data_IF_388751221707
#
_entry.id   IF_388751221707
#
_cell.length_a   1.000
_cell.length_b   1.000
_cell.length_c   1.000
_cell.angle_alpha   90.00
_cell.angle_beta   90.00
_cell.angle_gamma   90.00
#
_symmetry.space_group_name_H-M   'P 1'
#
loop_
_entity.id
_entity.type
_entity.pdbx_description
1 polymer ?
#
# COMPACT_ATOMS: atom_id res chain seq x y z
N UNK A 1 -16.27 30.40 -9.57
CA UNK A 1 -16.41 29.28 -8.67
C UNK A 1 -15.74 28.56 -8.34
N UNK A 2 -14.19 28.91 -7.94
CA UNK A 2 -13.04 28.48 -7.39
C UNK A 2 -13.04 28.16 -6.05
N UNK A 3 -13.67 29.51 -5.37
CA UNK A 3 -12.78 29.86 -4.13
C UNK A 3 -13.68 28.79 -2.89
N UNK A 4 -14.52 28.50 -2.99
CA UNK A 4 -15.65 27.23 -1.96
C UNK A 4 -14.82 26.18 -1.73
N UNK A 5 -14.50 25.77 -3.20
CA UNK A 5 -13.56 24.35 -3.31
C UNK A 5 -12.31 24.39 -2.63
N UNK A 6 -11.66 25.63 -2.66
CA UNK A 6 -10.32 25.70 -2.17
C UNK A 6 -10.53 25.71 -0.92
N UNK A 7 -11.49 27.14 0.02
CA UNK A 7 -11.27 26.71 1.40
C UNK A 7 -11.20 25.54 1.89
N UNK A 8 -12.51 24.48 1.60
CA UNK A 8 -13.24 23.50 2.08
C UNK A 8 -11.59 22.42 1.82
N UNK A 9 -10.99 22.48 0.81
CA UNK A 9 -9.81 21.42 0.40
C UNK A 9 -8.91 22.20 1.56
N UNK A 10 -8.43 23.30 2.47
CA UNK A 10 -7.67 23.86 3.10
C UNK A 10 -8.27 23.51 4.84
N UNK A 11 -9.22 23.72 4.79
CA UNK A 11 -10.50 22.85 6.10
C UNK A 11 -9.99 21.26 6.14
N UNK A 12 -10.30 20.57 5.18
CA UNK A 12 -10.31 18.92 5.09
C UNK A 12 -8.67 19.00 5.34
N UNK A 13 -7.75 19.15 4.99
CA UNK A 13 -5.81 19.23 4.95
C UNK A 13 -5.61 19.42 6.66
N UNK A 14 -6.12 20.42 6.65
CA UNK A 14 -6.14 20.94 8.39
C UNK A 14 -6.97 19.81 9.18
N UNK A 15 -8.02 19.28 9.00
CA UNK A 15 -8.98 18.05 10.00
C UNK A 15 -7.99 16.46 9.59
N UNK A 16 -7.58 16.39 8.16
CA UNK A 16 -7.19 15.31 8.15
C UNK A 16 -5.56 15.23 7.92
N UNK A 17 -4.77 15.91 8.79
CA UNK A 17 -3.54 16.23 8.98
C UNK A 17 -2.81 14.73 9.07
N UNK A 18 -3.30 13.44 9.34
CA UNK A 18 -2.30 12.31 9.62
C UNK A 18 -2.39 11.97 8.34
N UNK A 19 -0.97 11.00 8.20
CA UNK A 19 -0.59 9.73 6.33
C UNK A 19 -1.91 8.94 6.27
N UNK A 20 -1.57 8.62 7.42
CA UNK A 20 -3.68 7.17 7.15
C UNK A 20 -4.55 8.05 6.61
N UNK A 21 -4.96 9.39 6.77
CA UNK A 21 -6.20 9.86 6.01
C UNK A 21 -5.74 10.83 4.85
N UNK A 22 -4.70 10.63 4.19
CA UNK A 22 -4.13 11.03 2.87
C UNK A 22 -4.34 10.28 1.66
N UNK A 23 -5.08 9.05 1.68
CA UNK A 23 -5.97 8.06 0.64
C UNK A 23 -7.49 8.69 0.58
N UNK A 24 -7.99 9.70 1.37
CA UNK A 24 -9.27 10.40 1.36
C UNK A 24 -9.28 11.51 0.70
N UNK A 25 -8.32 12.42 1.15
CA UNK A 25 -8.31 13.72 0.40
C UNK A 25 -7.47 13.40 -0.76
N UNK A 26 -6.61 12.06 -1.43
CA UNK A 26 -6.12 11.88 -2.79
C UNK A 26 -8.00 11.25 -3.64
N UNK A 27 -8.13 10.74 -3.03
CA UNK A 27 -9.83 10.49 -3.34
C UNK A 27 -10.82 11.64 -3.77
N UNK A 28 -11.20 12.26 -2.62
CA UNK A 28 -11.38 13.63 -3.43
C UNK A 28 -11.23 14.68 -4.76
N UNK A 29 -10.25 14.92 -4.60
CA UNK A 29 -9.12 15.45 -5.53
C UNK A 29 -9.59 14.47 -6.97
N UNK A 30 -9.87 13.03 -7.08
CA UNK A 30 -10.46 12.69 -8.07
C UNK A 30 -11.72 13.12 -8.67
N UNK A 31 -12.81 13.46 -7.76
CA UNK A 31 -14.07 14.14 -8.03
C UNK A 31 -13.65 15.64 -8.22
N UNK A 32 -12.66 15.90 -8.18
CA UNK A 32 -12.96 17.22 -8.96
C UNK A 32 -12.49 17.48 -10.32
N UNK A 33 -12.83 18.38 -11.06
CA UNK A 33 -12.56 18.94 -12.48
C UNK A 33 -11.38 19.01 -12.92
N UNK A 34 -10.61 17.98 -13.98
CA UNK A 34 -9.38 17.95 -14.62
C UNK A 34 -8.43 18.89 -14.28
N UNK A 35 -8.88 20.04 -14.32
CA UNK A 35 -8.45 21.42 -14.60
C UNK A 35 -7.81 21.73 -12.94
N UNK A 36 -8.66 21.88 -12.04
CA UNK A 36 -8.33 21.79 -11.11
C UNK A 36 -7.38 20.59 -9.87
N UNK A 37 -7.19 19.70 -10.59
CA UNK A 37 -6.89 18.19 -9.69
C UNK A 37 -5.16 18.20 -9.51
N UNK A 38 -4.34 19.11 -10.57
CA UNK A 38 -2.84 19.43 -10.56
C UNK A 38 -2.96 20.31 -9.02
N UNK A 39 -3.69 21.28 -9.25
CA UNK A 39 -3.42 22.25 -7.48
C UNK A 39 -3.33 21.66 -6.40
N UNK A 40 -4.99 20.49 -6.42
CA UNK A 40 -4.92 20.00 -5.38
C UNK A 40 -4.46 18.88 -4.81
N UNK A 41 -3.89 18.15 -5.33
CA UNK A 41 -2.94 16.73 -5.11
C UNK A 41 -1.42 17.55 -4.80
N UNK A 42 -0.92 18.55 -5.40
CA UNK A 42 -0.02 19.30 -4.46
C UNK A 42 -0.06 19.64 -3.06
N UNK A 43 -1.26 20.36 -3.09
CA UNK A 43 -1.67 20.53 -1.54
C UNK A 43 -1.71 19.18 -1.11
N UNK A 44 -2.39 18.02 -1.39
CA UNK A 44 -2.93 16.93 -0.26
C UNK A 44 -1.36 15.96 -0.52
N UNK A 45 -0.39 16.14 -1.30
CA UNK A 45 0.76 16.05 -1.44
C UNK A 45 1.89 16.24 -0.21
N UNK A 46 1.86 17.21 0.43
CA UNK A 46 2.02 17.89 0.96
C UNK A 46 1.68 17.87 2.78
N UNK A 47 0.81 17.05 2.89
CA UNK A 47 -0.28 16.36 3.91
C UNK A 47 0.13 15.05 4.75
N UNK A 48 1.18 15.31 5.26
CA UNK A 48 2.01 14.17 5.83
C UNK A 48 3.36 14.00 5.48
N UNK A 49 4.27 14.87 4.93
CA UNK A 49 5.73 14.98 4.74
C UNK A 49 6.44 15.10 6.09
N UNK A 50 5.60 14.91 7.58
CA UNK A 50 6.20 14.53 8.23
C UNK A 50 6.22 13.36 8.94
N UNK A 51 6.84 12.32 7.90
CA UNK A 51 7.95 11.00 7.58
C UNK A 51 8.39 11.04 6.44
N UNK A 52 9.85 11.14 6.89
CA UNK A 52 11.30 11.16 6.11
C UNK A 52 11.32 10.94 5.29
N UNK A 53 12.53 12.02 4.53
CA UNK A 53 12.77 11.76 3.44
C UNK A 53 13.66 10.22 3.25
N UNK A 54 13.54 9.88 2.11
CA UNK A 54 13.28 8.51 2.09
C UNK A 54 13.29 8.21 0.60
N UNK A 55 14.19 9.00 -0.35
CA UNK A 55 14.42 8.33 -1.68
C UNK A 55 15.47 6.73 -1.27
N UNK A 56 14.59 5.74 -1.52
CA UNK A 56 15.74 3.89 -1.39
C UNK A 56 15.97 3.60 -0.28
N UNK A 57 15.74 2.42 0.10
CA UNK A 57 16.02 1.03 0.84
C UNK A 57 15.09 1.80 2.65
N UNK A 58 14.48 1.30 3.34
CA UNK A 58 13.98 0.90 4.42
C UNK A 58 14.72 -0.71 4.92
N UNK A 59 16.00 -0.23 5.75
CA UNK A 59 16.87 -1.57 6.30
C UNK A 59 15.58 -1.79 7.72
N UNK A 60 16.12 -2.19 8.54
CA UNK A 60 15.34 -3.49 9.59
C UNK A 60 15.46 -2.56 10.75
N UNK A 61 14.30 -3.32 11.48
CA UNK A 61 14.34 -3.78 12.89
C UNK A 61 13.43 -2.04 13.82
N UNK A 62 13.07 -2.30 14.86
CA UNK A 62 12.14 -3.72 15.38
C UNK A 62 10.82 -3.05 16.27
N UNK A 63 10.48 -3.70 16.93
CA UNK A 63 9.19 -4.36 17.82
C UNK A 63 7.85 -4.28 17.07
N UNK A 64 7.02 -5.17 17.32
CA UNK A 64 6.91 -6.24 18.19
C UNK A 64 5.79 -7.42 17.75
N UNK A 65 5.94 -8.39 18.24
CA UNK A 65 5.28 -9.42 17.32
C UNK A 65 5.78 -10.44 16.81
N UNK A 66 6.00 -11.88 17.38
CA UNK A 66 6.89 -12.69 17.40
C UNK A 66 6.22 -13.30 15.50
N UNK A 67 7.13 -13.95 15.22
CA UNK A 67 7.05 -15.42 14.10
C UNK A 67 6.33 -14.65 12.70
N UNK A 68 6.26 -13.46 12.19
CA UNK A 68 5.50 -13.61 11.05
C UNK A 68 6.61 -13.09 9.55
N UNK A 69 7.53 -14.09 9.02
CA UNK A 69 7.85 -13.43 7.69
C UNK A 69 6.98 -12.63 7.31
N UNK A 70 8.30 -11.52 6.51
CA UNK A 70 7.41 -10.49 5.56
C UNK A 70 7.11 -10.97 4.70
N UNK A 71 5.89 -10.11 3.92
CA UNK A 71 5.41 -10.96 2.27
C UNK A 71 6.80 -10.75 1.46
N UNK A 72 6.79 -11.38 0.68
CA UNK A 72 8.10 -11.72 -0.42
C UNK A 72 7.92 -10.51 -1.85
N UNK A 73 6.86 -10.24 -1.45
CA UNK A 73 6.37 -9.20 -2.46
C UNK A 73 5.96 -7.85 -2.31
N UNK A 74 5.08 -7.55 -1.13
CA UNK A 74 5.14 -6.55 -0.87
C UNK A 74 5.78 -5.60 0.61
N UNK A 75 6.55 -6.58 1.35
CA UNK A 75 7.46 -6.75 2.38
C UNK A 75 6.32 -6.06 3.86
N UNK A 76 5.04 -6.27 3.59
CA UNK A 76 4.01 -5.65 4.48
C UNK A 76 4.14 -7.26 5.75
N UNK A 77 4.41 -6.46 7.08
CA UNK A 77 3.97 -7.77 8.27
C UNK A 77 2.91 -6.71 9.42
N UNK A 78 2.34 -7.50 9.95
CA UNK A 78 1.89 -8.61 10.07
C UNK A 78 1.04 -8.75 8.84
N UNK A 79 1.02 -10.29 8.45
CA UNK A 79 0.28 -10.97 7.23
C UNK A 79 -1.18 -11.86 7.74
N UNK A 80 -2.13 -10.76 7.87
CA UNK A 80 -3.50 -11.67 8.22
C UNK A 80 -3.44 -12.88 7.75
N UNK A 81 -3.33 -13.42 6.02
CA UNK A 81 -3.31 -14.58 6.11
C UNK A 81 -2.09 -14.87 4.61
N UNK A 82 -1.23 -15.39 5.21
CA UNK A 82 0.01 -15.62 4.58
C UNK A 82 -0.27 -16.98 3.64
N UNK A 83 0.03 -16.82 3.00
CA UNK A 83 0.57 -18.07 1.92
C UNK A 83 1.38 -18.65 1.50
N UNK A 84 1.95 -19.65 1.77
CA UNK A 84 3.30 -20.38 0.88
C UNK A 84 2.78 -20.93 -0.39
N UNK A 85 3.51 -20.44 -1.22
CA UNK A 85 4.19 -21.13 -2.51
C UNK A 85 4.76 -22.74 -2.79
N UNK A 86 4.67 -23.50 -3.47
CA UNK A 86 5.14 -24.74 -3.58
C UNK A 86 6.87 -24.20 -3.32
N UNK A 87 7.31 -23.39 -4.20
CA UNK A 87 8.76 -23.08 -3.97
C UNK A 87 9.33 -22.20 -2.99
N UNK A 88 8.30 -22.57 -1.52
CA UNK A 88 8.99 -21.85 -0.46
C UNK A 88 8.67 -20.08 -0.42
N UNK A 89 8.35 -19.24 -1.05
CA UNK A 89 8.12 -18.37 -0.91
C UNK A 89 6.54 -17.82 0.00
N UNK A 90 7.17 -17.16 0.26
CA UNK A 90 5.13 -16.62 1.16
C UNK A 90 5.19 -15.32 0.92
N UNK A 91 3.82 -14.95 0.42
CA UNK A 91 3.35 -13.80 0.42
C UNK A 91 2.03 -13.47 0.60
N UNK A 92 1.34 -12.12 0.51
CA UNK A 92 0.16 -12.06 1.56
C UNK A 92 -0.73 -12.28 0.19
N UNK A 93 -2.08 -13.08 0.68
CA UNK A 93 -3.30 -13.24 -0.29
C UNK A 93 -3.28 -12.49 -1.74
N UNK A 94 -3.88 -10.92 -1.59
CA UNK A 94 -4.03 -9.80 -2.18
C UNK A 94 -2.59 -9.94 -3.18
N UNK A 95 -1.14 -10.30 -2.69
CA UNK A 95 -0.10 -10.04 -3.56
C UNK A 95 -0.10 -11.12 -4.16
N UNK A 96 -0.48 -12.79 -3.78
CA UNK A 96 -0.82 -14.08 -5.05
C UNK A 96 -1.76 -13.67 -5.74
N UNK A 97 -2.71 -13.31 -5.56
CA UNK A 97 -3.62 -13.06 -6.37
C UNK A 97 -3.33 -12.05 -7.64
N UNK A 98 -2.68 -10.50 -7.16
CA UNK A 98 -2.55 -9.54 -8.13
C UNK A 98 -1.38 -10.77 -9.17
N UNK A 99 -0.16 -11.42 -8.78
CA UNK A 99 1.15 -11.62 -8.85
C UNK A 99 0.24 -12.94 -10.36
N UNK A 100 -0.96 -13.56 -10.01
CA UNK A 100 -1.34 -15.29 -11.00
C UNK A 100 -2.20 -14.01 -11.75
N UNK A 101 -2.95 -13.48 -11.50
CA UNK A 101 -3.55 -12.34 -12.59
C UNK A 101 -2.61 -11.80 -13.63
N UNK A 102 -1.37 -11.63 -13.50
CA UNK A 102 -0.66 -11.08 -14.27
C UNK A 102 0.39 -11.96 -15.28
N UNK A 103 1.14 -12.88 -14.37
CA UNK A 103 2.54 -13.76 -14.38
C UNK A 103 2.28 -15.05 -14.81
N UNK A 104 1.09 -16.03 -13.48
CA UNK A 104 1.29 -17.59 -12.98
C UNK A 104 2.11 -17.61 -12.73
N UNK A 105 3.09 -17.09 -12.19
CA UNK A 105 4.66 -17.26 -11.71
C UNK A 105 5.03 -16.36 -10.29
N UNK A 106 5.68 -17.34 -9.56
CA UNK A 106 6.27 -16.47 -8.34
C UNK A 106 7.61 -15.13 -8.58
N UNK A 107 6.63 -14.04 -7.84
CA UNK A 107 7.89 -12.98 -8.42
C UNK A 107 9.37 -13.26 -7.65
N UNK A 108 9.99 -14.26 -6.77
CA UNK A 108 11.04 -14.17 -6.95
C UNK A 108 11.84 -14.91 -7.23
N UNK A 109 11.45 -16.67 -7.57
CA UNK A 109 12.11 -17.50 -8.15
C UNK A 109 11.86 -17.76 -9.55
N UNK A 110 10.63 -17.06 -10.00
CA UNK A 110 9.66 -17.27 -11.62
C UNK A 110 9.60 -18.45 -11.78
N UNK A 111 9.39 -19.43 -10.68
CA UNK A 111 8.97 -20.73 -10.88
C UNK A 111 7.50 -20.19 -11.03
N UNK A 112 6.40 -21.24 -11.93
CA UNK A 112 5.26 -21.74 -12.17
C UNK A 112 4.92 -21.92 -11.31
N UNK A 113 3.18 -20.84 -10.88
CA UNK A 113 2.42 -20.64 -9.75
C UNK A 113 0.97 -21.25 -10.27
N UNK A 114 0.23 -21.65 -9.31
CA UNK A 114 -1.14 -21.70 -9.92
C UNK A 114 -2.03 -21.51 -8.35
N UNK A 115 -3.12 -21.22 -8.48
CA UNK A 115 -4.20 -20.73 -6.99
C UNK A 115 -3.57 -21.41 -6.55
N UNK A 116 -4.71 -23.20 -7.34
CA UNK A 116 -4.46 -23.89 -5.89
C UNK A 116 -3.38 -24.58 -5.64
N UNK A 117 -2.07 -24.27 -5.78
CA UNK A 117 -0.95 -24.52 -4.65
C UNK A 117 -0.28 -23.93 -3.78
N UNK A 118 -1.45 -22.53 -3.99
CA UNK A 118 -0.99 -21.59 -2.35
C UNK A 118 -1.65 -22.47 -1.23
N UNK A 119 -0.82 -22.60 -0.64
CA UNK A 119 -1.22 -23.39 1.11
C UNK A 119 -1.22 -22.35 2.20
N UNK A 120 -2.89 -21.95 2.18
CA UNK A 120 -2.66 -21.29 3.48
C UNK A 120 -1.66 -21.96 4.89
N UNK A 121 -0.78 -20.75 5.19
CA UNK A 121 -0.38 -20.95 6.37
C UNK A 121 -1.35 -20.56 7.18
N UNK A 122 -1.08 -21.19 8.96
CA UNK A 122 -2.17 -20.53 9.77
C UNK A 122 -0.83 -20.16 10.71
N UNK A 123 -0.75 -19.07 11.41
CA UNK A 123 0.14 -19.09 12.71
C UNK A 123 -0.55 -19.25 14.14
N UNK A 124 0.12 -20.78 14.76
CA UNK A 124 -0.05 -21.05 15.85
C UNK A 124 0.76 -20.27 16.54
#
# INVERSE_FOLDING_TARGET
>A
SGQNTQQLMEGLVVLLKGPATRHLLAGFVSLLPKSERPKFSQMVGAVGTAQETGAKKPRPNGAGGAGASPCCLCKRSPMEVPFAAPCGHKACFTCWQAQLAQHFKCGVCSKQLRRNQLVKLHFE
#
